data_IF_094080542459
#
_entry.id   IF_094080542459
#
_cell.length_a   1.000
_cell.length_b   1.000
_cell.length_c   1.000
_cell.angle_alpha   90.00
_cell.angle_beta   90.00
_cell.angle_gamma   90.00
#
_symmetry.space_group_name_H-M   'P 1'
#
loop_
_entity.id
_entity.type
_entity.pdbx_description
1 polymer ?
#
# COMPACT_ATOMS: atom_id res chain seq x y z
N UNK A 1 6.42 -8.28 27.94
CA UNK A 1 6.00 -7.22 27.45
C UNK A 1 4.50 -6.93 27.10
N UNK A 2 3.83 -5.46 27.51
CA UNK A 2 2.68 -5.35 27.37
C UNK A 2 2.01 -5.66 26.08
N UNK A 3 0.70 -6.78 25.71
CA UNK A 3 -0.07 -7.03 24.43
C UNK A 3 -0.12 -6.13 24.24
N UNK A 4 0.55 -5.31 23.28
CA UNK A 4 0.13 -3.97 22.78
C UNK A 4 0.04 -4.82 21.15
N UNK A 5 -1.26 -4.41 20.83
CA UNK A 5 -2.12 -5.30 19.62
C UNK A 5 -1.91 -4.35 18.22
N UNK A 6 -1.50 -4.55 17.23
CA UNK A 6 -1.97 -3.79 16.02
C UNK A 6 -2.53 -4.22 15.27
N UNK A 7 -2.65 -3.97 14.16
CA UNK A 7 -3.98 -4.30 12.75
C UNK A 7 -3.66 -4.05 11.29
N UNK A 8 -2.92 -5.48 11.15
CA UNK A 8 -2.47 -5.67 9.33
C UNK A 8 -3.63 -5.92 8.76
N UNK A 9 -2.76 -5.82 7.54
CA UNK A 9 -4.02 -6.51 6.12
C UNK A 9 -3.09 -7.75 5.64
N UNK A 10 -1.81 -8.00 5.45
CA UNK A 10 -0.85 -8.46 5.05
C UNK A 10 0.56 -8.71 5.76
N UNK A 11 1.09 -9.44 5.46
CA UNK A 11 2.95 -9.85 5.54
C UNK A 11 3.11 -10.32 4.23
N UNK A 12 4.10 -9.62 3.59
CA UNK A 12 4.18 -10.10 2.44
C UNK A 12 6.36 -10.78 2.73
N UNK A 13 6.23 -11.76 2.74
CA UNK A 13 7.66 -12.48 2.95
C UNK A 13 8.50 -12.23 1.36
N UNK A 14 9.64 -12.45 1.20
CA UNK A 14 10.50 -11.96 0.06
C UNK A 14 9.85 -10.65 -0.66
N UNK A 15 9.91 -9.84 -0.33
CA UNK A 15 10.00 -8.29 -0.77
C UNK A 15 10.99 -7.77 -1.60
N UNK A 16 11.07 -7.63 -3.05
CA UNK A 16 12.23 -7.03 -3.74
C UNK A 16 11.64 -5.54 -3.75
N UNK A 17 10.61 -4.98 -4.00
CA UNK A 17 10.23 -3.61 -4.26
C UNK A 17 10.92 -2.42 -3.19
N UNK A 18 10.44 -3.12 -1.60
CA UNK A 18 9.73 -2.35 -0.59
C UNK A 18 10.50 -1.95 -0.01
N UNK A 19 12.15 -1.99 -0.52
CA UNK A 19 13.40 -0.84 -0.09
C UNK A 19 14.66 -1.88 -0.26
N UNK A 20 15.96 -1.08 0.05
CA UNK A 20 16.98 -1.87 -0.18
C UNK A 20 17.21 -3.69 0.11
N UNK A 21 17.59 -4.43 -0.58
CA UNK A 21 17.46 -6.08 -0.49
C UNK A 21 16.04 -6.81 -0.67
N UNK A 22 16.24 -8.01 0.14
CA UNK A 22 15.18 -9.05 0.46
C UNK A 22 14.71 -8.81 1.82
N UNK A 23 13.13 -8.31 1.41
CA UNK A 23 12.35 -7.55 2.99
C UNK A 23 11.56 -8.53 3.44
N UNK A 24 11.03 -8.18 4.08
CA UNK A 24 9.49 -8.91 4.99
C UNK A 24 8.70 -7.81 5.28
N UNK A 25 7.86 -7.69 4.25
CA UNK A 25 6.66 -6.50 4.65
C UNK A 25 5.49 -6.37 5.19
N UNK A 26 5.84 -5.48 6.43
CA UNK A 26 4.17 -5.50 7.49
C UNK A 26 3.09 -4.76 6.76
N UNK A 27 1.96 -5.04 6.06
CA UNK A 27 1.47 -4.14 5.95
C UNK A 27 0.58 -3.55 6.92
N UNK A 28 0.48 -2.59 7.65
CA UNK A 28 -0.42 -2.05 8.76
C UNK A 28 -1.44 -1.51 8.22
N UNK A 29 -2.75 -1.15 8.77
CA UNK A 29 -4.22 -0.83 8.40
C UNK A 29 -3.91 0.29 9.07
N UNK A 30 -5.50 1.10 8.05
CA UNK A 30 -5.27 2.44 8.66
C UNK A 30 -4.18 3.80 8.04
N UNK A 31 -4.92 4.47 7.03
CA UNK A 31 -4.14 5.78 6.34
C UNK A 31 -4.89 7.12 6.65
N UNK A 32 -4.38 7.89 6.62
CA UNK A 32 -5.14 9.29 7.11
C UNK A 32 -5.31 9.96 5.52
N UNK A 33 -4.83 9.41 4.71
CA UNK A 33 -4.61 10.11 3.18
C UNK A 33 -5.84 9.10 2.49
N UNK A 34 -6.21 9.12 1.47
CA UNK A 34 -7.68 8.98 1.16
C UNK A 34 -7.07 9.08 -0.86
N UNK A 35 -6.09 8.70 -1.19
CA UNK A 35 -5.76 8.87 -2.11
C UNK A 35 -6.82 8.25 -3.03
N UNK A 36 -6.79 8.75 -4.47
CA UNK A 36 -7.74 7.85 -5.15
C UNK A 36 -7.22 7.07 -5.71
N UNK A 37 -6.22 6.80 -5.97
CA UNK A 37 -5.42 5.59 -6.88
C UNK A 37 -4.72 4.67 -5.94
N UNK A 38 -5.63 4.60 -4.69
CA UNK A 38 -5.12 4.10 -3.83
C UNK A 38 -4.33 2.06 -4.48
N UNK A 39 -3.42 1.48 -3.69
CA UNK A 39 -3.41 0.29 -4.55
C UNK A 39 -4.04 -0.61 -3.33
N UNK A 40 -4.21 -0.12 -2.14
CA UNK A 40 -4.73 -1.27 -1.13
C UNK A 40 -6.01 -0.17 -0.08
N UNK A 41 -7.08 -0.03 -1.13
CA UNK A 41 -8.60 0.73 -0.58
C UNK A 41 -8.95 0.44 0.61
N UNK A 42 -8.76 -0.87 1.06
CA UNK A 42 -9.03 -2.07 2.33
C UNK A 42 -8.25 -1.54 3.12
N UNK A 43 -6.69 -0.97 3.23
CA UNK A 43 -5.86 -0.20 4.41
C UNK A 43 -6.06 0.62 4.71
N UNK A 44 -7.25 1.43 4.47
CA UNK A 44 -7.52 3.21 4.93
C UNK A 44 -8.02 3.28 6.04
N UNK A 45 -8.92 2.57 5.91
CA UNK A 45 -9.79 2.54 7.75
C UNK A 45 -9.31 1.64 8.67
N UNK A 46 -8.81 2.21 9.93
CA UNK A 46 -8.33 1.28 11.10
C UNK A 46 -8.66 -0.02 10.95
N UNK A 47 -9.94 0.01 11.67
CA UNK A 47 -10.28 -1.12 11.93
C UNK A 47 -10.76 -2.59 10.95
N UNK A 48 -11.01 -3.67 11.40
CA UNK A 48 -11.44 -4.50 10.51
C UNK A 48 -12.72 -4.32 10.05
N UNK A 49 -12.60 -4.59 8.66
CA UNK A 49 -13.94 -4.14 7.79
C UNK A 49 -14.22 -5.60 7.30
N UNK A 50 -15.97 -5.52 6.37
CA UNK A 50 -15.92 -6.62 5.70
C UNK A 50 -16.49 -6.09 3.97
N UNK A 51 -15.40 -7.38 3.09
CA UNK A 51 -15.28 -6.65 1.55
C UNK A 51 -16.06 -7.58 1.40
N UNK A 52 -16.66 -7.62 0.25
CA UNK A 52 -17.67 -8.38 -0.80
C UNK A 52 -16.14 -9.18 -1.89
N UNK A 53 -15.96 -9.96 -2.07
CA UNK A 53 -15.19 -11.02 -2.71
C UNK A 53 -15.91 -11.40 -3.85
N UNK A 54 -16.27 -10.53 -4.73
CA UNK A 54 -17.54 -11.01 -5.90
C UNK A 54 -16.77 -12.38 -6.88
N UNK A 55 -15.89 -12.66 -7.15
CA UNK A 55 -15.67 -13.73 -7.78
C UNK A 55 -16.19 -14.61 -7.78
N UNK A 56 -16.03 -15.36 -6.36
CA UNK A 56 -17.08 -16.38 -5.36
C UNK A 56 -18.49 -16.10 -5.11
N UNK A 57 -19.22 -14.76 -5.37
CA UNK A 57 -20.31 -15.26 -4.56
C UNK A 57 -21.40 -15.26 -6.07
N UNK A 58 -22.49 -16.08 -5.50
CA UNK A 58 -23.18 -16.97 -6.37
C UNK A 58 -24.98 -16.15 -6.08
N UNK A 59 -24.96 -15.14 -5.36
CA UNK A 59 -25.56 -14.18 -4.83
C UNK A 59 -27.36 -14.53 -4.50
N UNK A 60 -26.65 -15.63 -3.11
CA UNK A 60 -27.70 -16.08 -2.41
C UNK A 60 -28.86 -16.01 -1.72
N UNK A 61 -28.38 -14.29 -1.08
CA UNK A 61 -29.08 -13.62 -0.57
C UNK A 61 -29.07 -14.13 1.55
N UNK A 62 -28.37 -14.41 1.89
CA UNK A 62 -28.08 -15.03 3.43
C UNK A 62 -27.47 -13.93 3.88
N UNK A 63 -26.52 -13.33 3.58
CA UNK A 63 -26.53 -12.06 4.18
C UNK A 63 -27.26 -10.94 4.15
N UNK A 64 -28.00 -10.93 3.52
CA UNK A 64 -29.05 -9.87 3.91
C UNK A 64 -29.82 -10.26 5.15
N UNK A 65 -30.37 -11.92 5.07
CA UNK A 65 -31.20 -12.39 6.08
C UNK A 65 -30.64 -12.37 7.39
N UNK A 66 -29.23 -12.11 7.33
CA UNK A 66 -28.36 -11.81 9.11
C UNK A 66 -27.90 -10.46 8.79
N UNK A 67 -28.48 -9.46 8.33
CA UNK A 67 -27.13 -8.25 8.34
C UNK A 67 -28.09 -7.65 9.50
N UNK A 68 -27.76 -7.08 10.95
CA UNK A 68 -28.45 -6.59 11.65
C UNK A 68 -29.09 -5.00 11.49
N UNK A 69 -27.98 -4.55 10.51
CA UNK A 69 -28.07 -3.07 9.99
C UNK A 69 -28.92 -2.91 8.79
N UNK A 70 -29.20 -3.92 8.28
CA UNK A 70 -29.83 -3.71 6.55
C UNK A 70 -29.21 -3.14 5.75
N UNK A 71 -27.78 -3.40 5.90
CA UNK A 71 -26.87 -2.76 4.82
C UNK A 71 -26.32 -3.89 3.76
N UNK A 72 -27.00 -4.58 3.47
CA UNK A 72 -27.09 -5.69 2.24
C UNK A 72 -28.33 -5.09 1.46
N UNK A 73 -27.65 -4.20 0.22
CA UNK A 73 -28.82 -3.87 -0.81
C UNK A 73 -28.94 -4.27 -2.40
N UNK A 74 -29.85 -4.30 -2.80
CA UNK A 74 -29.77 -5.09 -4.05
C UNK A 74 -29.34 -3.79 -5.20
N UNK A 75 -28.62 -3.81 -5.47
CA UNK A 75 -27.91 -2.47 -6.76
C UNK A 75 -28.47 -3.21 -8.40
N UNK A 76 -28.84 -2.43 -8.82
CA UNK A 76 -28.90 -2.72 -10.51
C UNK A 76 -27.31 -2.63 -11.57
N UNK A 77 -27.01 -2.01 -10.61
CA UNK A 77 -25.38 -1.42 -11.30
C UNK A 77 -24.84 -2.53 -11.96
N UNK A 78 -23.88 -2.73 -13.18
CA UNK A 78 -23.26 -4.08 -14.06
C UNK A 78 -21.90 -3.45 -12.82
N UNK A 79 -21.07 -4.99 -12.15
CA UNK A 79 -20.45 -4.73 -11.28
C UNK A 79 -19.53 -3.98 -12.44
N UNK A 80 -18.59 -3.30 -12.27
CA UNK A 80 -16.96 -3.37 -12.72
C UNK A 80 -16.62 -4.08 -13.83
N UNK A 81 -16.78 -5.75 -13.21
CA UNK A 81 -16.52 -6.72 -14.02
C UNK A 81 -17.66 -7.95 -14.19
N UNK A 82 -17.73 -8.05 -15.06
CA UNK A 82 -18.63 -9.49 -15.20
C UNK A 82 -17.79 -11.06 -15.26
N UNK A 83 -17.21 -11.76 -14.25
CA UNK A 83 -16.92 -13.17 -14.48
C UNK A 83 -15.42 -13.67 -14.39
N UNK A 84 -15.30 -14.28 -13.60
CA UNK A 84 -14.68 -15.53 -13.58
C UNK A 84 -14.92 -16.66 -12.78
N UNK A 85 -15.93 -16.94 -12.28
CA UNK A 85 -16.23 -18.99 -12.06
C UNK A 85 -17.80 -18.69 -11.24
N UNK A 86 -18.54 -18.72 -12.31
CA UNK A 86 -20.09 -19.28 -11.99
C UNK A 86 -21.35 -18.07 -11.66
N UNK A 87 -20.60 -17.27 -11.89
CA UNK A 87 -21.80 -15.98 -12.06
C UNK A 87 -22.42 -16.33 -13.46
N UNK A 88 -24.00 -16.66 -13.72
CA UNK A 88 -24.85 -16.72 -14.61
C UNK A 88 -25.72 -15.97 -14.67
N UNK A 89 -25.86 -14.54 -13.94
CA UNK A 89 -26.62 -13.73 -14.11
C UNK A 89 -27.12 -13.01 -15.34
N UNK A 90 -28.51 -12.78 -15.54
CA UNK A 90 -28.32 -11.93 -16.72
C UNK A 90 -27.92 -10.11 -16.80
N UNK A 91 -27.82 -9.79 -17.86
CA UNK A 91 -27.49 -8.62 -17.66
C UNK A 91 -28.58 -7.59 -16.70
N UNK A 92 -28.27 -6.96 -16.30
CA UNK A 92 -29.68 -6.20 -15.12
C UNK A 92 -29.74 -7.20 -14.09
N UNK A 93 -29.24 -8.16 -13.79
CA UNK A 93 -29.49 -8.90 -12.13
C UNK A 93 -29.60 -7.86 -11.18
N UNK A 94 -30.35 -8.16 -10.23
CA UNK A 94 -30.20 -7.70 -8.56
C UNK A 94 -28.66 -8.41 -8.01
N UNK A 95 -28.09 -7.51 -7.57
CA UNK A 95 -26.50 -7.89 -7.08
C UNK A 95 -26.65 -7.38 -5.29
N UNK A 96 -26.00 -8.14 -4.65
CA UNK A 96 -26.28 -7.48 -3.14
C UNK A 96 -24.74 -7.55 -2.67
N UNK A 97 -24.87 -5.48 -2.51
CA UNK A 97 -23.72 -4.85 -2.11
C UNK A 97 -23.86 -4.27 -0.86
N UNK A 98 -22.94 -4.35 -0.11
CA UNK A 98 -22.76 -3.81 0.75
C UNK A 98 -22.92 -2.02 1.09
N UNK A 99 -23.61 -1.86 1.82
CA UNK A 99 -24.16 -0.47 2.22
C UNK A 99 -22.82 0.13 3.22
N UNK A 100 -21.73 0.50 3.18
CA UNK A 100 -20.51 0.92 4.03
C UNK A 100 -20.75 2.40 4.95
N UNK A 101 -22.10 2.96 4.76
CA UNK A 101 -22.67 4.25 5.35
C UNK A 101 -23.55 3.42 6.63
N UNK A 102 -23.93 2.31 6.31
CA UNK A 102 -24.89 1.08 7.14
C UNK A 102 -23.97 0.53 7.91
N UNK A 103 -23.14 -0.27 7.19
CA UNK A 103 -22.46 -1.50 7.81
C UNK A 103 -21.88 -1.61 9.13
N UNK A 104 -22.41 -2.11 10.25
CA UNK A 104 -21.46 -2.25 11.20
C UNK A 104 -20.28 -3.10 11.68
N UNK A 105 -20.12 -3.46 10.38
CA UNK A 105 -18.70 -4.21 10.78
C UNK A 105 -18.90 -5.36 11.78
N UNK A 106 -20.10 -5.93 11.93
CA UNK A 106 -20.27 -6.73 12.83
C UNK A 106 -19.95 -8.33 12.30
N UNK A 107 -19.40 -8.73 11.05
CA UNK A 107 -19.61 -9.94 10.69
C UNK A 107 -20.45 -11.36 10.93
N UNK A 108 -21.51 -11.05 10.99
CA UNK A 108 -22.21 -12.34 10.70
C UNK A 108 -23.18 -12.33 9.26
N UNK A 109 -22.64 -11.61 8.50
CA UNK A 109 -22.55 -11.95 7.01
C UNK A 109 -21.13 -12.46 6.52
N UNK A 110 -20.50 -12.54 7.07
CA UNK A 110 -19.00 -13.40 6.97
C UNK A 110 -18.98 -14.55 7.41
N UNK A 111 -19.79 -14.80 9.07
CA UNK A 111 -19.91 -16.38 9.06
C UNK A 111 -21.42 -17.06 8.93
N UNK A 112 -22.25 -15.98 8.10
CA UNK A 112 -23.42 -16.94 7.16
C UNK A 112 -23.00 -17.12 5.70
N UNK A 113 -21.70 -16.61 4.97
CA UNK A 113 -21.42 -17.15 3.77
C UNK A 113 -20.48 -18.25 3.55
N UNK A 114 -21.21 -19.32 2.42
CA UNK A 114 -20.80 -20.51 2.49
C UNK A 114 -19.90 -20.50 1.42
N UNK A 115 -19.27 -19.74 1.02
CA UNK A 115 -18.84 -19.55 -0.47
C UNK A 115 -17.26 -18.28 -0.34
N UNK A 116 -17.04 -18.22 0.76
CA UNK A 116 -15.96 -16.81 1.27
C UNK A 116 -16.07 -15.62 0.25
N UNK A 117 -16.98 -14.99 -0.03
CA UNK A 117 -17.61 -14.18 -0.80
C UNK A 117 -17.57 -12.51 -0.05
N UNK A 118 -17.84 -12.94 1.23
CA UNK A 118 -17.79 -11.64 2.47
C UNK A 118 -16.66 -12.01 2.80
N UNK A 119 -14.94 -11.57 2.91
CA UNK A 119 -13.99 -11.35 3.99
C UNK A 119 -13.54 -10.23 4.43
N UNK A 120 -13.10 -10.54 5.46
CA UNK A 120 -12.89 -9.54 6.70
C UNK A 120 -11.27 -8.74 6.20
N UNK A 121 -10.75 -7.69 5.99
CA UNK A 121 -9.76 -6.95 5.62
C UNK A 121 -9.18 -6.52 7.06
N UNK A 122 -8.19 -6.87 7.90
CA UNK A 122 -7.46 -6.19 8.85
C UNK A 122 -7.59 -7.70 10.32
N UNK A 123 -5.95 -7.74 10.35
CA UNK A 123 -6.53 -8.76 11.79
C UNK A 123 -5.57 -8.42 13.12
N UNK A 124 -6.40 -8.51 14.41
CA UNK A 124 -5.43 -8.08 15.35
C UNK A 124 -4.18 -8.95 15.23
N UNK A 125 -3.29 -8.83 15.80
CA UNK A 125 -1.74 -8.91 16.01
C UNK A 125 -0.95 -8.78 16.93
N UNK A 126 -0.28 -9.40 17.62
CA UNK A 126 0.75 -8.70 18.44
C UNK A 126 2.40 -8.58 17.76
N UNK A 127 2.97 -7.76 18.06
CA UNK A 127 4.53 -7.81 17.93
C UNK A 127 5.16 -8.99 17.98
N UNK A 128 5.08 -10.24 18.78
CA UNK A 128 5.57 -11.36 18.69
C UNK A 128 4.95 -12.24 17.29
N UNK A 129 3.64 -11.53 17.56
CA UNK A 129 3.27 -12.87 15.82
C UNK A 129 3.93 -12.14 14.55
N UNK A 130 3.51 -10.81 14.69
CA UNK A 130 4.31 -10.19 13.26
C UNK A 130 5.89 -10.82 13.35
N UNK A 131 6.86 -10.96 14.18
CA UNK A 131 7.90 -10.61 13.94
C UNK A 131 8.46 -12.58 14.17
N UNK A 132 6.98 -13.28 14.53
CA UNK A 132 7.72 -14.64 14.10
C UNK A 132 7.62 -15.09 12.44
N UNK A 133 7.11 -14.37 11.77
CA UNK A 133 7.41 -14.27 9.88
C UNK A 133 8.30 -13.65 9.50
N UNK A 134 8.33 -12.49 10.46
CA UNK A 134 9.79 -11.52 9.62
C UNK A 134 10.96 -12.23 10.18
N UNK A 135 10.94 -13.35 11.17
CA UNK A 135 12.59 -14.13 11.49
C UNK A 135 12.30 -15.21 10.83
N UNK A 136 11.52 -15.60 9.84
CA UNK A 136 12.24 -16.65 9.10
C UNK A 136 12.70 -16.10 7.59
N UNK A 137 12.96 -14.65 7.66
CA UNK A 137 13.59 -14.42 6.55
C UNK A 137 14.86 -13.94 6.95
N UNK A 138 15.61 -13.92 8.01
CA UNK A 138 16.69 -13.73 8.08
C UNK A 138 17.66 -14.25 7.64
N UNK A 139 18.08 -15.28 6.94
CA UNK A 139 19.01 -16.09 6.29
C UNK A 139 18.90 -15.19 4.78
N UNK A 140 17.74 -14.74 4.26
CA UNK A 140 18.04 -13.64 3.24
C UNK A 140 18.23 -12.35 3.60
N UNK A 141 18.10 -11.95 5.11
CA UNK A 141 18.44 -10.18 4.89
C UNK A 141 20.11 -10.58 5.11
N UNK A 142 20.50 -11.68 5.55
CA UNK A 142 22.10 -11.73 5.52
C UNK A 142 22.76 -11.51 4.11
N UNK A 143 22.10 -12.12 3.32
CA UNK A 143 22.75 -12.28 2.03
C UNK A 143 22.59 -11.01 0.98
N UNK A 144 21.34 -10.07 1.59
CA UNK A 144 20.68 -9.24 0.32
C UNK A 144 21.50 -7.89 1.37
N UNK A 145 21.41 -7.72 2.52
CA UNK A 145 21.09 -6.40 3.26
C UNK A 145 20.01 -6.17 3.30
N UNK A 146 18.84 -7.10 3.56
CA UNK A 146 17.61 -6.91 3.21
C UNK A 146 16.97 -6.53 5.00
N UNK A 147 15.84 -6.70 5.47
CA UNK A 147 14.83 -6.61 6.76
C UNK A 147 13.79 -6.59 6.60
N UNK A 148 13.23 -5.88 7.80
CA UNK A 148 11.90 -5.49 7.59
C UNK A 148 11.48 -4.56 7.19
N UNK A 149 10.34 -4.17 6.53
CA UNK A 149 9.89 -2.79 5.94
C UNK A 149 8.15 -2.74 6.46
N UNK A 150 7.77 -1.84 7.31
CA UNK A 150 6.77 -1.18 7.58
C UNK A 150 6.12 -0.35 6.53
N UNK A 151 5.16 -1.16 6.06
CA UNK A 151 4.22 -0.03 4.74
C UNK A 151 2.76 -0.28 4.99
N UNK A 152 1.77 -0.65 4.12
CA UNK A 152 0.39 -0.39 4.48
C UNK A 152 -0.45 0.87 4.19
N UNK A 153 -1.46 1.05 4.71
CA UNK A 153 -1.97 2.22 4.77
C UNK A 153 -1.10 3.39 4.83
N UNK A 154 -1.24 3.89 6.17
CA UNK A 154 -0.07 4.89 6.84
C UNK A 154 0.14 4.07 7.95
N UNK A 155 2.12 3.61 8.12
CA UNK A 155 2.55 2.86 9.12
C UNK A 155 2.13 3.86 10.05
N UNK A 156 2.30 5.56 10.13
CA UNK A 156 2.31 5.98 11.62
C UNK A 156 1.07 6.22 12.21
N UNK A 157 -0.02 5.72 11.28
CA UNK A 157 -1.30 5.55 11.85
C UNK A 157 -1.52 4.84 12.68
N UNK A 158 -0.63 3.86 13.27
CA UNK A 158 -0.53 2.77 14.37
C UNK A 158 1.04 2.80 15.46
N UNK A 159 1.14 4.15 15.64
CA UNK A 159 2.32 4.85 15.98
C UNK A 159 3.08 4.03 16.83
N UNK A 160 2.78 3.30 17.90
CA UNK A 160 3.16 2.55 18.82
C UNK A 160 3.29 1.02 18.71
N UNK A 161 2.60 0.41 17.63
CA UNK A 161 2.86 -0.57 17.31
C UNK A 161 4.10 -0.63 16.00
N UNK A 162 3.80 0.31 15.25
CA UNK A 162 5.62 0.58 14.24
C UNK A 162 5.97 0.81 15.10
N UNK A 163 6.20 1.80 16.19
CA UNK A 163 7.93 1.49 16.83
C UNK A 163 8.25 0.51 17.53
N UNK A 164 7.22 -0.38 18.01
CA UNK A 164 7.41 -1.46 18.82
C UNK A 164 8.44 -2.64 17.85
N UNK A 165 7.58 -2.72 17.02
CA UNK A 165 8.07 -3.47 16.01
C UNK A 165 9.72 -3.14 15.36
N UNK A 166 9.57 -2.23 14.90
CA UNK A 166 11.10 -1.20 14.31
C UNK A 166 11.82 -1.64 15.70
N UNK A 167 12.03 -1.31 16.78
CA UNK A 167 12.71 -1.80 17.94
C UNK A 167 12.50 -3.20 18.44
N UNK A 168 11.86 -4.56 18.18
CA UNK A 168 12.04 -5.49 18.18
C UNK A 168 12.92 -6.20 17.13
N UNK A 169 12.68 -5.43 16.03
CA UNK A 169 14.05 -5.76 14.40
C UNK A 169 14.74 -5.76 15.10
N UNK A 170 15.14 -4.49 15.55
CA UNK A 170 16.16 -3.95 15.72
C UNK A 170 17.19 -4.79 16.71
N UNK A 171 16.60 -5.04 17.86
CA UNK A 171 17.08 -5.98 19.04
C UNK A 171 17.59 -7.05 18.11
N UNK A 172 17.02 -8.03 17.00
CA UNK A 172 17.51 -9.07 16.63
C UNK A 172 18.75 -8.42 15.29
N UNK A 173 18.94 -7.76 15.37
CA UNK A 173 20.04 -7.23 14.00
C UNK A 173 19.74 -7.03 13.13
N UNK A 174 17.90 -6.82 12.23
CA UNK A 174 17.37 -6.62 11.46
C UNK A 174 16.98 -5.67 11.21
N UNK A 175 18.10 -5.02 9.74
CA UNK A 175 17.74 -3.55 9.42
C UNK A 175 16.09 -3.38 8.92
N UNK A 176 16.12 -2.41 9.06
CA UNK A 176 14.61 -1.45 9.36
C UNK A 176 14.19 -0.34 8.24
N UNK A 177 12.98 -0.49 7.49
CA UNK A 177 12.24 0.52 6.77
C UNK A 177 11.15 1.11 6.67
N UNK A 178 11.31 1.90 6.54
CA UNK A 178 9.81 2.70 7.06
C UNK A 178 8.96 3.54 5.21
N UNK A 179 8.22 3.12 4.88
CA UNK A 179 7.45 3.06 3.84
C UNK A 179 6.43 4.11 4.16
N UNK A 180 6.36 5.56 3.83
CA UNK A 180 5.61 6.38 4.57
C UNK A 180 5.06 7.51 3.62
N UNK A 181 3.90 8.22 3.74
CA UNK A 181 3.65 9.77 3.23
C UNK A 181 3.92 10.67 4.21
N UNK A 182 4.49 10.23 5.26
CA UNK A 182 5.30 11.47 6.21
C UNK A 182 4.13 12.04 6.82
N UNK A 183 2.74 11.81 6.59
CA UNK A 183 1.81 12.64 7.10
C UNK A 183 1.55 12.80 8.75
N UNK A 184 2.79 12.60 9.48
CA UNK A 184 2.41 12.36 11.21
C UNK A 184 3.13 13.98 11.71
N UNK A 185 2.83 13.95 13.24
CA UNK A 185 3.36 15.31 14.00
C UNK A 185 5.04 14.72 13.84
N UNK A 186 5.51 15.06 13.91
CA UNK A 186 7.22 15.53 14.24
C UNK A 186 7.62 14.38 15.51
N UNK A 187 7.13 14.79 16.88
CA UNK A 187 7.36 14.46 18.05
C UNK A 187 6.98 12.82 17.98
N UNK A 188 5.68 12.31 16.72
CA UNK A 188 6.30 10.95 16.82
C UNK A 188 6.69 10.05 15.93
N UNK A 189 7.24 10.96 14.97
CA UNK A 189 7.64 10.59 13.57
C UNK A 189 9.49 10.71 13.86
N UNK A 190 9.43 11.13 14.54
CA UNK A 190 11.05 11.22 15.03
C UNK A 190 11.36 10.21 16.00
N UNK A 191 10.84 9.92 17.22
CA UNK A 191 10.70 8.51 17.72
C UNK A 191 11.13 7.00 16.87
N UNK A 192 10.05 7.19 16.05
CA UNK A 192 9.81 5.88 14.85
C UNK A 192 11.46 5.97 13.59
N UNK A 193 11.90 7.29 13.56
CA UNK A 193 13.08 7.73 12.55
C UNK A 193 14.29 7.34 13.74
N UNK A 194 14.46 7.27 15.13
CA UNK A 194 15.28 6.15 15.92
C UNK A 194 15.66 4.99 15.84
N UNK A 195 14.80 4.53 15.59
CA UNK A 195 14.92 3.39 15.23
C UNK A 195 14.66 2.69 13.17
N UNK A 196 14.74 3.51 12.55
CA UNK A 196 14.43 3.10 11.09
C UNK A 196 16.26 3.79 10.23
N UNK A 197 16.47 2.68 9.23
CA UNK A 197 17.22 2.65 8.53
C UNK A 197 17.38 3.47 7.26
N UNK A 198 16.01 3.17 6.52
CA UNK A 198 15.64 3.28 5.28
C UNK A 198 13.83 4.05 5.49
N UNK A 199 14.07 5.20 4.75
CA UNK A 199 12.58 5.54 4.58
C UNK A 199 12.20 5.94 3.13
N UNK A 200 11.48 4.95 2.74
CA UNK A 200 10.89 4.88 1.18
C UNK A 200 9.57 6.05 1.50
N UNK A 201 9.57 7.31 1.07
CA UNK A 201 9.18 8.30 1.13
C UNK A 201 7.96 9.03 0.10
N UNK A 202 6.85 8.93 0.05
CA UNK A 202 6.05 8.98 -1.04
C UNK A 202 5.56 11.00 -1.25
N UNK A 203 6.39 11.43 -2.33
CA UNK A 203 5.76 12.66 -2.25
C UNK A 203 5.06 12.54 -3.53
N UNK A 204 3.53 12.99 -3.46
CA UNK A 204 2.55 12.84 -4.72
C UNK A 204 1.90 13.87 -5.25
N UNK A 205 2.17 14.92 -4.74
CA UNK A 205 2.12 16.64 -5.61
C UNK A 205 2.81 17.28 -4.88
N UNK A 206 2.52 18.52 -5.30
CA UNK A 206 3.73 19.44 -4.97
C UNK A 206 2.70 20.97 -4.46
N UNK A 207 1.52 20.93 -5.51
CA UNK A 207 0.64 21.81 -5.36
C UNK A 207 -0.66 21.28 -4.07
N UNK A 208 -0.72 22.37 -2.85
CA UNK A 208 -1.36 21.93 -1.92
C UNK A 208 -2.96 21.38 -2.29
N UNK A 209 -3.58 22.63 -2.96
CA UNK A 209 -5.17 21.98 -3.43
C UNK A 209 -4.85 20.84 -4.34
N UNK A 210 -4.27 20.65 -5.33
CA UNK A 210 -4.34 19.44 -6.10
C UNK A 210 -4.19 17.99 -5.04
N UNK A 211 -3.27 18.58 -3.96
CA UNK A 211 -2.74 17.45 -3.06
C UNK A 211 -4.26 17.00 -2.12
N UNK A 212 -4.66 17.98 -1.77
CA UNK A 212 -5.99 17.78 -0.56
C UNK A 212 -7.02 17.31 -1.82
N UNK A 213 -7.25 17.62 -3.10
CA UNK A 213 -8.18 16.86 -3.84
C UNK A 213 -7.73 15.39 -3.97
N UNK A 214 -6.71 15.02 -4.56
CA UNK A 214 -6.96 13.64 -5.24
C UNK A 214 -6.37 12.88 -3.46
N UNK A 215 -5.55 12.96 -2.19
CA UNK A 215 -5.36 12.55 -0.95
C UNK A 215 -6.11 13.17 0.05
N UNK A 216 -7.38 14.02 0.27
CA UNK A 216 -8.33 14.70 0.98
C UNK A 216 -7.29 15.21 2.12
N UNK A 217 -5.87 15.46 1.99
CA UNK A 217 -4.84 15.95 3.34
C UNK A 217 -4.09 17.26 2.23
N UNK A 218 -3.66 18.33 2.94
CA UNK A 218 -2.40 19.04 2.48
C UNK A 218 -1.51 18.39 2.72
N UNK A 219 -0.27 18.65 1.61
CA UNK A 219 1.11 18.64 2.13
C UNK A 219 2.12 19.06 2.93
N UNK A 220 1.95 20.22 3.30
CA UNK A 220 2.65 21.39 3.99
C UNK A 220 3.23 20.14 5.08
N UNK A 221 2.53 19.59 6.16
CA UNK A 221 2.83 19.16 7.00
C UNK A 221 4.24 17.68 6.55
N UNK A 222 3.73 16.98 5.57
CA UNK A 222 4.11 15.85 4.65
C UNK A 222 5.82 16.75 4.43
N UNK A 223 5.84 18.05 3.08
CA UNK A 223 6.97 18.50 3.02
C UNK A 223 7.73 18.69 3.66
N UNK A 224 7.61 19.24 5.30
CA UNK A 224 8.10 20.25 6.34
C UNK A 224 8.85 18.76 7.22
N UNK A 225 7.87 17.16 7.20
CA UNK A 225 8.76 16.57 7.72
C UNK A 225 9.86 15.98 6.89
N UNK A 226 9.54 15.75 5.79
CA UNK A 226 10.72 15.33 4.36
C UNK A 226 11.81 16.64 4.88
N UNK A 227 11.87 17.91 4.61
CA UNK A 227 12.92 18.77 5.07
C UNK A 227 13.58 18.62 6.42
N UNK A 228 13.23 17.95 7.56
CA UNK A 228 13.47 17.30 8.67
C UNK A 228 14.21 16.33 8.44
N UNK A 229 13.54 14.97 7.64
CA UNK A 229 14.54 14.00 7.86
C UNK A 229 15.47 13.64 7.03
N UNK A 230 15.50 14.32 5.91
CA UNK A 230 17.01 14.32 5.00
C UNK A 230 18.10 15.16 5.53
N UNK A 231 17.65 15.35 6.80
CA UNK A 231 19.02 16.73 7.36
C UNK A 231 19.38 15.65 8.34
N UNK A 232 18.71 14.00 8.89
CA UNK A 232 19.49 13.18 9.51
C UNK A 232 20.29 12.29 9.07
N UNK A 233 22.06 12.19 9.18
CA UNK A 233 23.01 11.67 9.10
C UNK A 233 22.42 9.60 9.09
N UNK A 234 21.82 9.79 9.59
CA UNK A 234 21.32 8.27 10.48
C UNK A 234 20.39 7.45 9.63
N UNK A 235 19.43 8.39 8.84
CA UNK A 235 18.54 7.53 8.22
C UNK A 235 18.49 7.60 6.35
N UNK A 236 18.66 6.48 5.66
CA UNK A 236 18.81 6.92 4.21
C UNK A 236 17.68 7.22 3.31
N UNK A 237 17.22 8.34 3.13
CA UNK A 237 15.90 8.37 2.45
C UNK A 237 15.83 8.41 0.84
N UNK A 238 14.95 7.52 0.65
CA UNK A 238 14.03 6.94 -1.11
C UNK A 238 13.39 7.90 -1.27
N UNK A 239 13.13 8.89 -2.11
CA UNK A 239 12.01 9.63 -2.85
C UNK A 239 11.49 8.89 -3.77
N UNK A 240 10.18 8.38 -3.78
CA UNK A 240 9.51 7.94 -4.33
C UNK A 240 8.37 9.17 -4.95
N UNK A 241 7.73 8.82 -6.04
CA UNK A 241 6.43 10.12 -6.88
C UNK A 241 5.86 8.99 -7.68
N UNK A 242 4.21 8.30 -7.59
CA UNK A 242 3.93 7.58 -8.09
C UNK A 242 3.70 8.86 -9.29
N UNK A 243 3.50 8.05 -10.43
CA UNK A 243 3.05 9.05 -11.66
C UNK A 243 1.79 8.50 -12.01
N UNK A 244 0.61 9.27 -11.99
CA UNK A 244 -0.64 9.04 -12.09
C UNK A 244 -1.31 10.23 -13.80
N UNK A 245 -2.21 9.68 -14.33
CA UNK A 245 -2.64 10.43 -15.12
C UNK A 245 -3.71 11.46 -15.00
N UNK A 246 -3.75 12.28 -15.16
CA UNK A 246 -4.32 13.38 -15.13
C UNK A 246 -4.25 14.00 -13.62
N UNK A 247 -2.92 13.65 -12.90
CA UNK A 247 -3.27 13.94 -11.70
C UNK A 247 -2.26 14.99 -10.61
N UNK A 248 -0.89 14.40 -11.55
CA UNK A 248 0.57 14.70 -10.90
C UNK A 248 1.78 14.47 -11.85
N UNK A 249 0.88 14.07 -13.57
CA UNK A 249 1.87 14.27 -14.53
C UNK A 249 1.73 15.12 -15.18
N UNK A 250 1.29 16.15 -15.36
CA UNK A 250 1.77 17.81 -15.55
C UNK A 250 3.18 17.91 -15.73
N UNK A 251 3.50 18.42 -16.98
CA UNK A 251 5.14 19.14 -17.12
C UNK A 251 5.08 20.08 -16.04
N UNK A 252 4.25 21.19 -15.55
CA UNK A 252 4.83 21.75 -14.16
C UNK A 252 4.50 21.21 -13.09
N UNK A 253 4.49 20.05 -12.60
CA UNK A 253 4.28 19.57 -11.26
C UNK A 253 5.54 18.56 -11.53
N UNK A 254 5.94 17.99 -12.41
CA UNK A 254 7.46 17.45 -13.30
C UNK A 254 8.55 18.58 -12.62
N UNK A 255 8.41 19.67 -13.11
CA UNK A 255 9.41 20.55 -13.28
C UNK A 255 9.87 21.31 -11.52
N UNK A 256 8.21 21.39 -11.22
CA UNK A 256 8.25 21.90 -9.84
C UNK A 256 8.85 20.70 -8.46
N UNK A 257 8.36 19.33 -8.96
CA UNK A 257 9.17 18.41 -8.48
C UNK A 257 11.02 17.99 -8.40
N UNK A 258 11.25 18.15 -9.27
CA UNK A 258 12.47 18.43 -10.30
C UNK A 258 13.22 19.69 -9.10
N UNK A 259 12.78 20.74 -9.21
CA UNK A 259 13.18 21.74 -8.37
C UNK A 259 13.35 21.48 -6.88
N UNK A 260 11.87 21.13 -6.62
CA UNK A 260 12.31 20.63 -4.97
C UNK A 260 12.84 19.66 -4.52
N UNK A 261 13.43 18.43 -5.13
CA UNK A 261 13.86 17.48 -4.59
C UNK A 261 15.19 17.73 -4.62
N UNK A 262 16.18 18.20 -6.34
CA UNK A 262 17.44 18.87 -6.04
C UNK A 262 17.18 20.21 -5.21
N UNK A 263 16.86 21.17 -4.81
CA UNK A 263 16.85 22.11 -3.42
C UNK A 263 17.09 21.63 -1.76
N UNK A 264 16.75 20.26 -2.05
CA UNK A 264 16.97 19.52 -0.62
C UNK A 264 17.94 18.48 -0.65
N UNK A 265 18.86 18.80 -2.09
CA UNK A 265 20.32 18.48 -1.93
C UNK A 265 20.18 16.58 -2.52
N UNK A 266 19.08 16.00 -2.35
CA UNK A 266 18.95 14.81 -3.15
C UNK A 266 19.60 14.75 -4.61
N UNK A 267 20.04 13.37 -4.97
CA UNK A 267 20.62 13.15 -6.08
C UNK A 267 19.29 11.69 -6.97
N UNK A 268 18.58 10.91 -6.47
CA UNK A 268 18.15 10.06 -7.11
C UNK A 268 16.31 10.16 -6.80
N UNK A 269 15.73 10.01 -7.19
CA UNK A 269 14.42 9.94 -7.27
C UNK A 269 14.07 8.37 -8.17
N UNK A 270 13.10 7.93 -7.42
CA UNK A 270 12.10 6.99 -7.59
C UNK A 270 10.85 7.02 -8.11
N UNK A 271 10.65 7.31 -9.54
CA UNK A 271 9.62 7.00 -10.54
C UNK A 271 8.73 5.84 -10.50
N UNK A 272 7.44 5.95 -10.38
CA UNK A 272 6.85 5.25 -10.05
C UNK A 272 5.17 4.95 -11.36
N UNK A 273 5.65 4.70 -12.37
CA UNK A 273 4.15 4.74 -13.13
C UNK A 273 2.88 4.04 -12.87
N UNK A 274 1.94 4.84 -12.99
CA UNK A 274 0.71 3.99 -12.82
C UNK A 274 0.52 2.79 -12.77
N UNK A 275 0.35 1.61 -12.05
CA UNK A 275 -0.26 0.08 -12.74
C UNK A 275 -1.53 0.25 -12.96
N UNK A 276 -1.90 -0.58 -14.01
CA UNK A 276 -3.62 -0.78 -13.83
C UNK A 276 -4.19 -1.61 -12.89
N UNK A 277 -3.22 -2.35 -11.83
CA UNK A 277 -3.62 -3.10 -10.85
C UNK A 277 -4.32 -2.35 -9.61
N UNK A 278 -4.28 -1.25 -9.66
CA UNK A 278 -5.36 -0.53 -8.62
C UNK A 278 -6.74 -0.77 -8.93
N UNK A 279 -6.88 -0.85 -10.53
CA UNK A 279 -8.68 -0.88 -9.99
C UNK A 279 -8.83 -2.70 -10.37
N UNK A 280 -8.27 -3.47 -9.89
CA UNK A 280 -8.41 -4.62 -9.54
C UNK A 280 -8.73 -4.75 -7.94
N UNK A 281 -7.89 -4.43 -7.18
CA UNK A 281 -7.81 -4.40 -5.65
C UNK A 281 -9.31 -3.31 -5.66
N UNK A 282 -9.63 -2.56 -6.13
CA UNK A 282 -10.98 -1.85 -5.71
C UNK A 282 -12.55 -2.68 -6.38
N UNK A 283 -11.94 -3.14 -7.33
CA UNK A 283 -13.13 -4.66 -7.60
C UNK A 283 -12.93 -5.46 -7.05
N UNK A 284 -12.01 -6.23 -5.94
CA UNK A 284 -11.72 -7.48 -5.36
C UNK A 284 -12.56 -6.97 -3.97
N UNK A 285 -12.55 -5.70 -3.47
CA UNK A 285 -13.07 -5.37 -2.41
C UNK A 285 -14.52 -4.84 -2.67
N UNK A 286 -14.98 -4.47 -4.21
CA UNK A 286 -16.23 -3.52 -4.18
C UNK A 286 -16.63 -2.72 -4.24
N UNK A 287 -15.43 -1.54 -4.23
CA UNK A 287 -15.37 -0.23 -4.01
C UNK A 287 -14.83 0.23 -5.53
N UNK A 288 -16.00 1.64 -5.72
CA UNK A 288 -15.92 2.03 -7.51
C UNK A 288 -14.15 2.68 -7.50
N UNK A 289 -13.79 2.41 -8.64
CA UNK A 289 -12.25 3.06 -9.04
C UNK A 289 -12.75 4.48 -9.78
N UNK A 290 -12.39 5.85 -9.72
CA UNK A 290 -12.22 6.61 -10.24
C UNK A 290 -11.38 6.86 -10.93
N UNK A 291 -10.52 5.95 -11.73
CA UNK A 291 -9.58 6.14 -12.99
C UNK A 291 -10.19 4.94 -14.07
N UNK A 292 -9.73 5.33 -15.46
CA UNK A 292 -10.04 4.38 -16.02
C UNK A 292 -9.20 3.27 -15.92
N UNK A 293 -9.68 2.14 -16.18
CA UNK A 293 -9.67 0.38 -15.72
C UNK A 293 -8.60 -0.14 -16.91
N UNK A 294 -7.44 -0.72 -16.47
CA UNK A 294 -6.95 -1.45 -17.65
C UNK A 294 -5.44 -0.88 -18.35
N UNK A 295 -5.77 0.45 -18.45
CA UNK A 295 -4.90 1.03 -19.06
C UNK A 295 -3.48 1.27 -18.42
N UNK A 296 -2.11 0.68 -18.41
CA UNK A 296 -1.09 1.28 -18.51
C UNK A 296 -0.65 2.15 -18.13
N UNK A 297 0.06 3.60 -17.36
CA UNK A 297 0.51 4.37 -17.50
C UNK A 297 1.56 4.33 -19.16
N UNK A 298 1.31 5.11 -19.78
CA UNK A 298 1.77 5.05 -21.16
C UNK A 298 3.49 5.53 -21.36
N UNK A 299 4.17 4.82 -21.61
CA UNK A 299 6.14 5.00 -21.48
C UNK A 299 6.55 6.05 -21.83
N UNK A 300 5.77 6.72 -22.99
CA UNK A 300 6.35 7.59 -23.56
C UNK A 300 5.95 8.64 -22.50
N UNK A 301 5.04 8.69 -22.08
CA UNK A 301 5.01 9.94 -21.14
C UNK A 301 6.00 9.72 -19.73
N UNK A 302 6.07 8.45 -18.91
CA UNK A 302 7.14 8.34 -18.24
C UNK A 302 8.56 8.48 -18.64
N UNK A 303 8.53 8.39 -20.05
CA UNK A 303 10.00 8.58 -20.23
C UNK A 303 10.25 10.22 -20.88
N UNK A 304 9.11 11.09 -21.10
CA UNK A 304 8.98 12.60 -20.74
C UNK A 304 9.34 12.74 -19.38
N UNK A 305 8.22 12.38 -18.26
CA UNK A 305 8.66 12.90 -16.81
C UNK A 305 10.19 12.30 -16.59
N UNK A 306 10.52 11.54 -16.62
CA UNK A 306 11.69 10.94 -16.80
C UNK A 306 12.93 11.85 -17.14
N UNK A 307 12.72 12.14 -18.36
CA UNK A 307 13.81 13.50 -19.06
C UNK A 307 13.98 14.80 -18.41
N UNK A 308 12.78 14.98 -18.19
CA UNK A 308 12.45 16.38 -17.38
C UNK A 308 12.96 16.63 -16.34
N UNK A 309 13.05 15.08 -15.21
CA UNK A 309 13.73 15.51 -13.69
C UNK A 309 15.28 15.14 -13.67
N UNK A 310 15.71 14.45 -15.42
CA UNK A 310 17.08 14.66 -15.32
C UNK A 310 17.41 15.70 -15.70
N UNK A 311 16.70 16.36 -16.28
CA UNK A 311 17.55 17.72 -16.45
C UNK A 311 17.97 18.88 -15.12
N UNK A 312 17.21 17.96 -14.33
CA UNK A 312 17.37 19.19 -13.05
C UNK A 312 18.78 18.52 -12.24
N UNK A 313 19.63 17.23 -12.80
CA UNK A 313 20.82 16.76 -12.33
C UNK A 313 20.43 15.50 -11.40
N UNK A 314 19.28 15.33 -11.60
CA UNK A 314 18.40 13.86 -11.17
C UNK A 314 18.88 12.39 -11.42
N UNK A 315 19.16 11.58 -10.38
CA UNK A 315 19.43 10.32 -11.29
C UNK A 315 17.77 9.50 -11.02
N UNK A 316 16.86 9.73 -12.22
CA UNK A 316 15.79 9.04 -11.92
C UNK A 316 15.41 7.81 -12.41
N UNK A 317 15.12 6.83 -11.49
CA UNK A 317 15.05 5.24 -11.80
C UNK A 317 13.69 5.01 -11.44
N UNK A 318 13.13 4.40 -12.77
CA UNK A 318 11.62 4.23 -13.27
C UNK A 318 11.74 2.76 -12.47
N UNK A 319 11.07 2.07 -11.64
CA UNK A 319 10.50 0.61 -11.26
C UNK A 319 11.37 -0.15 -11.25
N UNK A 320 12.06 -0.67 -9.44
CA UNK A 320 13.56 -1.30 -8.71
C UNK A 320 13.08 -2.21 -8.15
N UNK A 321 13.30 -3.41 -8.69
CA UNK A 321 13.73 -4.56 -7.76
C UNK A 321 14.81 -4.38 -7.38
N UNK A 322 15.38 -4.19 -6.35
CA UNK A 322 16.49 -3.95 -5.21
C UNK A 322 17.62 -5.16 -5.69
N UNK A 323 16.93 -6.14 -5.71
CA UNK A 323 18.15 -7.36 -6.00
C UNK A 323 18.39 -8.12 -7.36
N UNK A 324 18.26 -6.84 -8.93
CA UNK A 324 18.07 -7.59 -9.74
C UNK A 324 19.27 -7.53 -10.06
N UNK A 325 20.49 -7.10 -9.33
CA UNK A 325 22.08 -7.06 -9.54
C UNK A 325 22.70 -8.74 -8.94
N UNK A 326 21.51 -8.86 -8.21
CA UNK A 326 22.78 -10.63 -7.68
C UNK A 326 21.88 -11.50 -8.20
N UNK A 327 22.15 -11.93 -9.12
CA UNK A 327 21.85 -13.49 -9.59
C UNK A 327 22.05 -14.64 -9.22
N UNK A 328 22.42 -14.84 -7.68
CA UNK A 328 21.80 -16.26 -6.61
C UNK A 328 20.63 -15.17 -6.19
N UNK A 329 20.09 -14.12 -5.66
CA UNK A 329 19.07 -13.56 -5.42
C UNK A 329 17.67 -13.89 -6.49
N UNK A 330 18.04 -13.46 -7.23
CA UNK A 330 17.56 -13.32 -8.77
C UNK A 330 16.74 -14.87 -8.81
N UNK A 331 17.50 -15.87 -8.85
CA UNK A 331 16.81 -17.29 -8.77
C UNK A 331 16.36 -17.79 -7.79
N UNK A 332 16.15 -17.34 -6.39
CA UNK A 332 15.56 -17.86 -5.56
C UNK A 332 14.11 -16.88 -5.65
N UNK A 333 13.66 -15.53 -6.38
CA UNK A 333 12.77 -14.89 -6.23
C UNK A 333 11.85 -15.50 -7.43
N UNK A 334 13.11 -16.10 -8.41
CA UNK A 334 12.06 -16.98 -9.79
C UNK A 334 11.60 -18.10 -9.19
N UNK A 335 11.72 -18.48 -8.46
CA UNK A 335 11.90 -20.23 -7.55
C UNK A 335 10.39 -19.70 -7.11
N UNK A 336 10.43 -19.05 -5.58
CA UNK A 336 9.36 -18.39 -5.43
C UNK A 336 8.31 -17.83 -5.79
N UNK A 337 8.14 -17.15 -7.10
CA UNK A 337 7.23 -16.76 -7.69
C UNK A 337 6.61 -17.70 -8.48
N UNK A 338 7.28 -18.83 -9.25
CA UNK A 338 6.13 -19.71 -9.68
C UNK A 338 5.69 -20.32 -8.34
N UNK A 339 5.56 -20.70 -7.03
CA UNK A 339 5.18 -21.55 -5.88
C UNK A 339 4.24 -20.30 -5.47
N UNK A 340 3.75 -19.02 -5.85
CA UNK A 340 2.89 -18.01 -5.60
C UNK A 340 2.36 -17.57 -6.22
N UNK A 341 2.27 -18.24 -7.55
CA UNK A 341 1.59 -17.73 -8.94
C UNK A 341 0.01 -18.10 -8.88
N UNK A 342 -0.64 -18.91 -7.27
CA UNK A 342 -1.80 -19.26 -7.13
C UNK A 342 -2.32 -18.34 -5.78
N UNK A 343 -1.51 -17.33 -5.44
CA UNK A 343 -2.20 -16.61 -4.24
C UNK A 343 -2.21 -14.79 -4.65
N UNK A 344 -3.59 -15.12 -5.02
CA UNK A 344 -4.55 -13.93 -5.01
C UNK A 344 -3.56 -13.03 -3.67
N UNK A 345 -4.19 -10.93 -3.80
CA UNK A 345 -3.67 -10.41 -3.13
C UNK A 345 -4.49 -10.67 -1.61
N UNK A 346 -5.06 -11.48 -1.35
CA UNK A 346 -6.05 -12.10 -0.52
C UNK A 346 -6.39 -13.28 0.60
N UNK A 347 -5.22 -13.96 0.62
CA UNK A 347 -5.25 -14.60 1.83
C UNK A 347 -3.71 -15.02 2.80
#
# INVERSE_FOLDING_TARGET
MKNDFGIITNIQQFAANDGPGIRTTVFLKGCRLNCKWCHNPEGIRQFPEVFHFWPNCINCGNCKNVCPADAMEDIRKEPTYPGQKGWKGKLGSKIIKINKEKCLDCFQCVDACDFDSLIVSGKFVTVDDVMKEVEKDIPFYKESGGGLTISGGEPTAQPKFALDLLKASKAKGINTALDTSGYQSWDILEKILDYTDYVLYDLKHLDRNKHIAFTGVPNDLILENLEKIILRDDVTTYIRMPLLPGVNDSEENIHATGKYVKSLGLKTLYLLPAHPFAGQSYRLVGIDYPFPIGESYPEEKANIAKTILESYGLEVKMWIAWVENNPSLKSQLNEQSKVKTTGTCLN
#
